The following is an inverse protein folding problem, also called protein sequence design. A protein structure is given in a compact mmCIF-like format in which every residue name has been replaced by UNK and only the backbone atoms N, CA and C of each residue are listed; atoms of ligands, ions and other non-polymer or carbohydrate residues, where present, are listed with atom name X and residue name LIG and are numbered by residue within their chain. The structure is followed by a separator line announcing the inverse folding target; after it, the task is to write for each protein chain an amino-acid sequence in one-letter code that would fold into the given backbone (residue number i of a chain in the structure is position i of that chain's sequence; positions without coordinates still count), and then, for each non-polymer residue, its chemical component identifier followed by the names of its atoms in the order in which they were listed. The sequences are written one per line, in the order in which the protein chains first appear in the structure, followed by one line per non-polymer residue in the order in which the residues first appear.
data_IF_186617006270
#
_entry.id   IF_186617006270
#
_cell.length_a   1.000
_cell.length_b   1.000
_cell.length_c   1.000
_cell.angle_alpha   90.00
_cell.angle_beta   90.00
_cell.angle_gamma   90.00
#
_symmetry.space_group_name_H-M   'P 1'
#
loop_
_entity.id
_entity.type
_entity.pdbx_description
1 polymer ?
#
# COMPACT_ATOMS: atom_id res chain seq x y z
N UNK A 1 9.16 -10.86 1.14
CA UNK A 1 8.66 -9.77 2.46
C UNK A 1 8.05 -11.02 3.33
N UNK A 2 8.33 -10.72 4.62
CA UNK A 2 7.79 -11.31 5.79
C UNK A 2 6.29 -11.12 5.64
N UNK A 3 5.67 -11.70 6.46
CA UNK A 3 3.63 -11.02 6.97
C UNK A 3 3.97 -9.67 8.03
N UNK A 4 4.90 -9.45 8.82
CA UNK A 4 5.09 -8.70 9.84
C UNK A 4 5.36 -7.64 9.57
N UNK A 5 6.55 -7.60 8.63
CA UNK A 5 6.60 -6.21 7.37
C UNK A 5 5.40 -5.93 6.89
N UNK A 6 4.58 -6.71 5.78
CA UNK A 6 3.69 -6.01 4.97
C UNK A 6 2.42 -5.49 6.32
N UNK A 7 2.79 -6.56 7.26
CA UNK A 7 1.42 -5.97 8.06
C UNK A 7 1.84 -4.18 8.66
N UNK A 8 3.36 -3.66 9.43
CA UNK A 8 3.84 -2.91 9.25
C UNK A 8 3.52 -1.66 8.15
N UNK A 9 3.92 -2.13 6.99
CA UNK A 9 3.50 -1.27 5.48
C UNK A 9 2.26 -0.53 5.89
N UNK A 10 1.11 -2.03 5.89
CA UNK A 10 -0.37 -1.76 6.01
C UNK A 10 -0.86 -0.79 7.14
N UNK A 11 -0.28 -0.58 8.27
CA UNK A 11 -0.64 0.48 9.21
C UNK A 11 0.03 1.60 8.84
N UNK A 12 1.02 1.92 8.55
CA UNK A 12 1.51 3.22 8.05
C UNK A 12 0.93 3.89 6.69
N UNK A 13 -0.54 2.92 5.60
CA UNK A 13 -1.02 3.40 4.91
C UNK A 13 -1.75 3.39 5.35
N UNK A 14 -3.12 3.02 5.85
CA UNK A 14 -4.00 2.90 6.78
C UNK A 14 -4.44 4.14 7.19
N UNK A 15 -2.86 4.49 8.00
CA UNK A 15 -3.06 5.77 9.01
C UNK A 15 -3.27 7.07 7.98
N UNK A 16 -2.53 7.18 6.68
CA UNK A 16 -3.00 7.86 6.36
C UNK A 16 -4.33 7.94 4.95
N UNK A 17 -4.78 6.69 4.35
CA UNK A 17 -5.10 6.41 3.75
C UNK A 17 -6.55 5.05 4.52
N UNK A 18 -7.52 5.85 5.15
CA UNK A 18 -8.45 5.04 6.08
C UNK A 18 -9.34 4.25 5.26
N UNK A 19 -9.49 4.68 3.94
CA UNK A 19 -10.46 4.12 2.95
C UNK A 19 -9.40 2.71 2.65
N UNK A 20 -8.74 2.16 2.65
CA UNK A 20 -7.50 1.11 2.89
C UNK A 20 -7.30 -0.06 3.76
N UNK A 21 -8.30 0.39 4.67
CA UNK A 21 -9.00 -0.55 5.85
C UNK A 21 -9.14 -1.95 5.25
N UNK A 22 -8.70 -2.66 5.64
CA UNK A 22 -8.99 -4.63 5.36
C UNK A 22 -8.55 -4.90 3.98
N UNK A 23 -8.09 -3.63 3.07
CA UNK A 23 -7.96 -4.12 1.74
C UNK A 23 -6.50 -5.00 1.98
N UNK A 24 -6.27 -6.26 0.93
CA UNK A 24 -5.47 -7.10 1.06
C UNK A 24 -4.20 -6.39 -0.12
N UNK A 25 -3.62 -5.97 0.31
CA UNK A 25 -2.38 -5.56 -1.08
C UNK A 25 -1.92 -6.95 -1.60
N UNK A 26 -1.31 -5.92 -2.77
CA UNK A 26 -0.36 -7.09 -3.64
C UNK A 26 1.07 -6.57 -3.05
N UNK A 27 1.93 -7.65 -3.30
CA UNK A 27 3.57 -7.61 -2.88
C UNK A 27 4.41 -7.93 -4.23
N UNK A 28 4.73 -7.37 -4.92
CA UNK A 28 6.19 -7.77 -5.71
C UNK A 28 7.13 -7.50 -5.57
N UNK A 29 8.62 -8.10 -5.74
CA UNK A 29 9.79 -7.90 -5.25
C UNK A 29 10.56 -6.46 -6.66
N UNK A 30 10.51 -5.74 -6.06
CA UNK A 30 11.47 -4.82 -7.49
C UNK A 30 12.85 -5.71 -7.99
N UNK A 31 12.59 -5.32 -9.69
CA UNK A 31 13.45 -5.73 -9.95
C UNK A 31 15.16 -5.29 -9.91
N UNK A 32 16.10 -5.95 -9.33
CA UNK A 32 17.97 -4.99 -9.40
C UNK A 32 18.51 -5.60 -8.41
N UNK A 33 17.85 -6.16 -7.31
CA UNK A 33 19.16 -6.77 -6.44
C UNK A 33 19.04 -5.96 -4.92
N UNK A 34 18.73 -5.05 -4.88
CA UNK A 34 18.01 -4.55 -3.58
C UNK A 34 16.80 -5.17 -3.13
N UNK A 35 16.89 -5.39 -1.78
CA UNK A 35 15.61 -6.50 -1.11
C UNK A 35 14.94 -5.41 -0.89
N UNK A 36 14.05 -4.47 -1.93
CA UNK A 36 12.98 -3.95 -1.86
C UNK A 36 11.82 -4.57 -2.27
N UNK A 37 10.71 -4.09 -2.18
CA UNK A 37 9.59 -4.81 -2.01
C UNK A 37 8.13 -3.52 -3.02
N UNK A 38 7.58 -3.96 -3.67
CA UNK A 38 6.43 -2.81 -3.83
C UNK A 38 5.51 -3.31 -3.81
N UNK A 39 4.57 -2.71 -3.05
CA UNK A 39 3.19 -2.87 -2.57
C UNK A 39 2.23 -2.63 -2.45
N UNK A 40 1.34 -2.90 -3.49
CA UNK A 40 0.19 -2.09 -4.14
C UNK A 40 -1.25 -2.43 -3.24
N UNK A 41 -1.27 -1.35 -2.88
CA UNK A 41 -3.15 -1.21 -2.28
C UNK A 41 -3.67 -0.47 -3.77
N UNK A 42 -5.11 -1.13 -3.51
CA UNK A 42 -5.93 -0.34 -4.22
C UNK A 42 -7.22 -0.84 -3.52
N UNK A 43 -8.07 0.37 -3.02
CA UNK A 43 -9.59 0.81 -2.68
C UNK A 43 -10.09 1.89 -2.88
N UNK A 44 -11.22 1.81 -2.61
CA UNK A 44 -12.79 2.78 -3.05
C UNK A 44 -12.76 3.74 -1.91
N UNK A 45 -12.90 4.69 -1.70
CA UNK A 45 -13.77 5.41 -1.32
C UNK A 45 -15.20 5.84 -1.46
N UNK A 46 -16.34 5.65 -0.90
CA UNK A 46 -17.65 6.16 -0.96
C UNK A 46 -17.55 7.98 -0.86
N UNK A 47 -17.81 8.64 -1.82
CA UNK A 47 -18.12 9.95 -2.00
C UNK A 47 -19.56 10.36 -1.55
N UNK A 48 -20.00 11.49 -0.88
CA UNK A 48 -20.94 11.82 -0.85
C UNK A 48 -21.86 12.27 -2.48
N UNK A 49 -23.21 11.26 -2.68
CA UNK A 49 -23.88 11.57 -4.12
C UNK A 49 -23.73 10.15 -4.82
N UNK A 50 -23.22 9.29 -3.94
CA UNK A 50 -23.41 7.94 -4.56
C UNK A 50 -22.29 6.99 -5.46
N UNK A 51 -21.06 8.26 -5.58
CA UNK A 51 -19.80 8.13 -6.07
C UNK A 51 -18.67 7.67 -5.69
N UNK A 52 -18.17 6.57 -6.18
CA UNK A 52 -16.66 5.83 -5.76
C UNK A 52 -15.59 6.49 -7.02
N UNK A 53 -14.72 7.08 -5.85
CA UNK A 53 -13.21 7.08 -5.66
C UNK A 53 -12.35 5.96 -5.81
N UNK A 54 -11.62 5.47 -6.85
CA UNK A 54 -10.97 4.65 -7.08
C UNK A 54 -9.21 5.07 -6.22
N UNK A 55 -8.81 4.15 -5.28
CA UNK A 55 -7.51 4.93 -4.67
C UNK A 55 -6.59 3.77 -5.07
N UNK A 56 -5.31 4.16 -5.49
CA UNK A 56 -4.11 3.03 -5.80
C UNK A 56 -3.18 3.71 -5.02
N UNK A 57 -2.58 2.84 -3.85
CA UNK A 57 -1.19 3.17 -3.38
C UNK A 57 -0.51 2.30 -3.43
N UNK A 58 0.92 2.79 -3.57
CA UNK A 58 1.92 1.94 -4.14
C UNK A 58 3.17 2.72 -3.39
N UNK A 59 3.64 1.80 -2.43
CA UNK A 59 4.49 1.76 -1.74
C UNK A 59 5.55 0.92 -1.61
N UNK A 60 7.24 1.32 -1.87
CA UNK A 60 8.28 0.63 -2.17
C UNK A 60 8.83 1.13 -0.48
N UNK A 61 8.84 -0.32 -0.51
CA UNK A 61 9.76 -0.68 1.19
C UNK A 61 10.81 -2.08 1.12
N UNK A 62 11.49 -1.68 2.12
CA UNK A 62 12.67 -2.92 2.62
C UNK A 62 11.92 -4.54 2.72
N UNK A 63 13.00 -5.45 3.55
CA UNK A 63 12.64 -6.62 3.78
C UNK A 63 11.94 -6.51 5.08
N UNK A 64 12.48 -5.48 6.17
CA UNK A 64 11.88 -5.27 7.47
C UNK A 64 10.50 -4.53 7.08
N UNK A 65 9.91 -3.66 6.30
CA UNK A 65 8.61 -3.52 6.52
C UNK A 65 8.80 -1.52 6.45
N UNK A 66 10.29 -1.43 6.36
CA UNK A 66 10.31 0.34 6.76
C UNK A 66 10.07 0.67 4.77
N UNK A 67 9.43 2.26 4.73
CA UNK A 67 8.85 2.87 3.92
C UNK A 67 9.52 3.55 3.51
N UNK A 68 10.32 3.17 2.41
CA UNK A 68 11.60 3.92 1.36
C UNK A 68 11.01 5.16 0.72
N UNK A 69 9.58 4.55 -0.02
CA UNK A 69 8.27 5.50 -1.34
C UNK A 69 6.97 5.45 -1.25
N UNK A 70 6.12 6.55 -1.16
CA UNK A 70 4.71 6.16 -1.96
C UNK A 70 4.51 6.97 -2.45
N UNK A 71 3.91 6.57 -3.25
CA UNK A 71 2.58 7.14 -4.32
C UNK A 71 1.59 7.42 -4.51
N UNK A 72 0.37 8.01 -4.71
CA UNK A 72 -0.48 7.64 -5.01
C UNK A 72 -1.66 7.91 -6.19
N UNK A 73 -1.72 7.35 -7.25
CA UNK A 73 -2.85 7.55 -8.01
C UNK A 73 -4.41 7.31 -7.70
N UNK A 74 -5.30 8.51 -8.39
CA UNK A 74 -6.84 8.78 -8.56
C UNK A 74 -7.16 8.26 -9.44
#
# INVERSE_FOLDING_TARGET
MKKEAVEKVTRAVVRQFPELDGVRPAVKAEKGGSERYQIIFKGAAKLPEGKTMKRIVRVVANAEGDVIRMSTSR
#
